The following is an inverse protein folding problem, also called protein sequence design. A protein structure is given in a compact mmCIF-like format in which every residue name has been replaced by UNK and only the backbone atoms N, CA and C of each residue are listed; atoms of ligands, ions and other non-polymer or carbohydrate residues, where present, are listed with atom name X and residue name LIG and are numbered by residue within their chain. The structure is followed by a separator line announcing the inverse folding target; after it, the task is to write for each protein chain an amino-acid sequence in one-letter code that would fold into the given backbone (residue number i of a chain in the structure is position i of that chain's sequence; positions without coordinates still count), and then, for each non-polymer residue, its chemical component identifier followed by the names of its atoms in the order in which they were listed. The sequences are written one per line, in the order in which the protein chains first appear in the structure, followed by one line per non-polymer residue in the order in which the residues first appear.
data_IF_460011122147
#
_entry.id   IF_460011122147
#
_cell.length_a   1.000
_cell.length_b   1.000
_cell.length_c   1.000
_cell.angle_alpha   90.00
_cell.angle_beta   90.00
_cell.angle_gamma   90.00
#
_symmetry.space_group_name_H-M   'P 1'
#
loop_
_entity.id
_entity.type
_entity.pdbx_description
1 polymer ?
#
# COMPACT_ATOMS: atom_id res chain seq x y z
N UNK A 1 -1.22 8.60 14.36
CA UNK A 1 -0.98 7.73 13.40
C UNK A 1 0.30 6.96 14.29
N UNK A 2 -0.10 5.28 13.60
CA UNK A 2 1.26 4.80 14.50
C UNK A 2 2.49 5.25 13.75
N UNK A 3 3.51 5.28 14.35
CA UNK A 3 4.72 5.41 13.94
C UNK A 3 5.29 4.50 12.88
N UNK A 4 5.12 3.29 12.94
CA UNK A 4 4.95 1.90 12.07
C UNK A 4 4.58 2.19 11.06
N UNK A 5 3.59 2.84 10.54
CA UNK A 5 2.76 3.54 9.59
C UNK A 5 3.45 4.38 9.08
N UNK A 6 3.99 5.35 9.57
CA UNK A 6 4.66 6.42 9.01
C UNK A 6 5.99 6.25 8.37
N UNK A 7 6.57 5.11 9.09
CA UNK A 7 7.84 4.54 9.02
C UNK A 7 7.76 3.78 7.55
N UNK A 8 6.91 3.01 7.40
CA UNK A 8 6.86 1.95 6.08
C UNK A 8 5.98 3.36 4.91
N UNK A 9 5.07 4.21 5.28
CA UNK A 9 5.26 5.12 4.21
C UNK A 9 6.44 5.89 3.71
N UNK A 10 7.27 6.36 4.62
CA UNK A 10 8.51 6.67 4.62
C UNK A 10 9.43 5.84 3.61
N UNK A 11 9.44 4.86 4.07
CA UNK A 11 10.18 3.55 3.40
C UNK A 11 9.82 3.21 1.81
N UNK A 12 8.24 3.64 1.31
CA UNK A 12 7.81 3.41 0.06
C UNK A 12 7.91 4.92 -0.46
N UNK A 13 8.17 5.50 -0.22
CA UNK A 13 8.51 7.20 -0.49
C UNK A 13 9.87 7.12 -0.86
N UNK A 14 10.41 6.64 -0.07
CA UNK A 14 12.08 6.61 -0.55
C UNK A 14 12.56 5.79 -1.82
N UNK A 15 11.75 4.33 -1.67
CA UNK A 15 11.59 3.35 -2.38
C UNK A 15 11.40 4.12 -3.96
N UNK A 16 10.04 5.37 -4.26
CA UNK A 16 10.26 5.78 -5.33
C UNK A 16 10.87 6.91 -5.91
N UNK A 17 11.64 7.50 -4.62
CA UNK A 17 13.00 8.51 -4.95
C UNK A 17 13.66 7.61 -5.15
N UNK A 18 14.05 6.54 -5.53
CA UNK A 18 14.94 5.81 -6.15
C UNK A 18 14.97 5.21 -7.55
N UNK A 19 13.67 4.52 -7.42
CA UNK A 19 13.42 4.47 -8.48
C UNK A 19 13.19 5.83 -9.52
N UNK A 20 12.74 6.93 -9.24
CA UNK A 20 12.67 8.19 -9.84
C UNK A 20 14.15 8.73 -10.46
N UNK A 21 15.04 8.85 -9.80
CA UNK A 21 16.33 9.10 -9.81
C UNK A 21 17.11 7.93 -11.03
N UNK A 22 16.49 6.25 -11.12
CA UNK A 22 16.63 5.59 -11.94
C UNK A 22 16.55 6.15 -13.58
N UNK A 23 15.84 6.49 -13.47
CA UNK A 23 14.75 7.13 -14.90
C UNK A 23 15.68 7.50 -15.72
N UNK A 24 16.36 7.44 -16.18
CA UNK A 24 17.12 7.81 -17.95
C UNK A 24 16.47 9.34 -18.45
N UNK A 25 15.51 9.76 -18.56
CA UNK A 25 14.17 10.24 -19.08
C UNK A 25 14.63 11.75 -18.32
N UNK A 26 14.51 11.87 -17.53
CA UNK A 26 15.46 13.43 -16.17
C UNK A 26 16.54 14.09 -16.91
N UNK A 27 16.41 15.01 -17.41
CA UNK A 27 17.76 15.65 -18.64
C UNK A 27 17.74 16.37 -17.94
N UNK A 28 17.33 17.39 -17.11
CA UNK A 28 17.55 18.41 -16.17
C UNK A 28 17.18 18.65 -14.78
N UNK A 29 17.65 19.50 -14.30
CA UNK A 29 17.30 20.13 -12.74
C UNK A 29 15.67 20.35 -12.47
N UNK A 30 15.12 21.01 -13.50
CA UNK A 30 14.13 21.75 -13.65
C UNK A 30 12.95 20.43 -13.72
N UNK A 31 13.47 19.38 -14.16
CA UNK A 31 12.51 17.99 -14.79
C UNK A 31 12.50 17.44 -13.39
N UNK A 32 13.30 17.18 -12.93
CA UNK A 32 13.97 16.68 -12.02
C UNK A 32 13.46 17.10 -10.42
N UNK A 33 13.31 18.42 -10.58
CA UNK A 33 12.47 19.13 -9.61
C UNK A 33 11.28 18.82 -9.35
N UNK A 34 10.72 19.07 -10.44
CA UNK A 34 9.14 19.39 -10.88
C UNK A 34 9.09 18.09 -9.94
N UNK A 35 9.38 16.86 -10.73
CA UNK A 35 9.15 15.62 -10.79
C UNK A 35 9.32 14.91 -9.05
N UNK A 36 10.10 15.46 -8.64
CA UNK A 36 10.12 15.26 -6.89
C UNK A 36 8.84 16.40 -6.31
N UNK A 37 8.61 17.01 -6.37
CA UNK A 37 7.79 18.04 -6.20
C UNK A 37 6.38 17.44 -6.09
N UNK A 38 6.02 16.73 -7.03
CA UNK A 38 5.13 16.17 -7.67
C UNK A 38 4.80 14.64 -6.67
N UNK A 39 5.98 13.97 -6.55
CA UNK A 39 5.65 12.73 -5.87
C UNK A 39 5.95 13.22 -4.47
N UNK A 40 6.12 13.91 -3.84
CA UNK A 40 5.69 14.77 -2.39
C UNK A 40 4.53 15.04 -2.74
N UNK A 41 3.72 15.73 -3.34
CA UNK A 41 2.46 15.62 -3.46
C UNK A 41 1.89 14.73 -3.32
N UNK A 42 1.87 14.07 -4.19
CA UNK A 42 1.48 12.67 -4.00
C UNK A 42 1.47 12.03 -2.44
N UNK A 43 3.07 11.98 -2.17
CA UNK A 43 2.51 11.43 -1.02
C UNK A 43 2.05 11.98 0.20
N UNK A 44 2.56 12.90 0.50
CA UNK A 44 1.23 13.81 0.97
C UNK A 44 -0.39 13.47 1.45
N UNK A 45 -0.95 13.95 0.31
CA UNK A 45 -2.06 13.43 -0.18
C UNK A 45 -2.79 11.99 -0.22
N UNK A 46 -1.84 11.30 -0.18
CA UNK A 46 -2.08 9.44 0.15
C UNK A 46 -1.91 9.99 2.08
N UNK A 47 -0.58 10.27 2.59
CA UNK A 47 -0.93 10.32 3.93
C UNK A 47 -2.24 10.83 4.85
N UNK A 48 -2.77 11.86 4.05
CA UNK A 48 -3.55 13.12 5.03
C UNK A 48 -5.09 11.81 4.60
N UNK A 49 -5.65 10.94 3.50
CA UNK A 49 -6.26 10.12 3.06
C UNK A 49 -6.11 8.13 3.69
N UNK A 50 -5.04 8.20 4.27
CA UNK A 50 -4.73 7.24 4.85
C UNK A 50 -5.73 6.13 6.12
N UNK A 51 -6.32 7.19 7.02
CA UNK A 51 -7.17 6.70 8.04
C UNK A 51 -8.56 6.75 7.09
N UNK A 52 -8.94 7.29 6.67
CA UNK A 52 -10.05 7.42 6.09
C UNK A 52 -10.56 5.76 5.65
N UNK A 53 -11.91 5.42 5.91
CA UNK A 53 -12.42 4.36 5.89
C UNK A 53 -13.80 4.16 4.67
N UNK A 54 -13.53 3.43 3.96
CA UNK A 54 -14.08 3.41 2.99
C UNK A 54 -15.10 2.30 3.43
N UNK A 55 -16.60 2.27 2.17
CA UNK A 55 -17.61 1.57 2.46
C UNK A 55 -17.12 0.31 2.21
N UNK A 56 -16.15 -0.34 1.19
CA UNK A 56 -15.75 -1.39 0.78
C UNK A 56 -14.79 -2.25 1.77
N UNK A 57 -13.99 -1.03 2.37
CA UNK A 57 -13.29 -1.67 4.00
C UNK A 57 -14.19 -2.32 4.57
N UNK A 58 -15.05 -1.45 5.07
CA UNK A 58 -16.16 -1.47 6.39
C UNK A 58 -17.05 -2.35 5.84
N UNK A 59 -17.28 -3.03 4.85
CA UNK A 59 -18.35 -3.86 4.74
C UNK A 59 -17.91 -5.53 4.12
N UNK A 60 -16.53 -5.17 3.51
CA UNK A 60 -15.82 -6.64 3.41
C UNK A 60 -14.56 -6.83 3.86
N UNK A 61 -13.41 -5.86 3.25
CA UNK A 61 -12.37 -5.98 3.98
C UNK A 61 -11.74 -5.80 5.52
N UNK A 62 -12.49 -5.23 5.91
CA UNK A 62 -12.68 -5.47 7.42
C UNK A 62 -12.64 -6.87 8.32
N UNK A 63 -13.61 -7.22 8.11
CA UNK A 63 -14.52 -8.15 8.74
C UNK A 63 -13.76 -9.56 8.14
N UNK A 64 -12.91 -9.51 6.85
CA UNK A 64 -12.38 -10.53 6.23
C UNK A 64 -10.57 -10.60 7.07
N UNK A 65 -10.38 -9.82 7.20
CA UNK A 65 -9.23 -9.80 8.18
C UNK A 65 -9.32 -9.67 9.31
N UNK A 66 -10.59 -9.64 10.29
CA UNK A 66 -11.20 -9.58 11.42
C UNK A 66 -11.55 -11.51 11.36
N UNK A 67 -11.90 -11.62 10.25
CA UNK A 67 -11.92 -13.58 9.99
C UNK A 67 -10.77 -13.97 10.11
N UNK A 68 -9.59 -13.57 9.54
CA UNK A 68 -8.62 -14.69 9.48
C UNK A 68 -7.72 -14.34 11.04
N UNK A 69 -7.78 -13.37 12.04
CA UNK A 69 -7.29 -13.13 13.29
C UNK A 69 -8.01 -14.36 14.11
N UNK A 70 -9.15 -14.47 13.82
CA UNK A 70 -10.25 -15.10 14.70
C UNK A 70 -9.96 -16.90 14.53
N UNK A 71 -10.13 -16.96 13.03
CA UNK A 71 -9.43 -18.03 12.64
C UNK A 71 -7.85 -19.05 12.50
N UNK A 72 -6.89 -18.54 13.35
CA UNK A 72 -5.56 -18.31 13.33
C UNK A 72 -4.51 -17.99 11.63
N UNK A 73 -5.14 -16.50 11.22
CA UNK A 73 -4.28 -16.49 10.30
C UNK A 73 -4.65 -17.00 8.69
N UNK A 74 -3.31 -18.02 8.22
CA UNK A 74 -3.19 -18.32 7.69
C UNK A 74 -4.16 -20.13 7.74
N UNK A 75 -4.58 -20.48 8.73
CA UNK A 75 -5.04 -21.67 8.81
C UNK A 75 -6.58 -21.77 8.52
N UNK A 76 -7.46 -20.06 8.40
CA UNK A 76 -8.86 -19.73 8.20
C UNK A 76 -8.88 -19.49 6.78
N UNK A 77 -7.51 -19.87 6.05
CA UNK A 77 -7.61 -20.54 4.23
C UNK A 77 -8.50 -21.50 3.49
N UNK A 78 -8.48 -22.76 5.16
CA UNK A 78 -9.18 -23.85 4.74
C UNK A 78 -10.64 -23.59 4.34
N UNK A 79 -11.36 -22.67 5.28
CA UNK A 79 -12.67 -22.32 4.32
C UNK A 79 -12.66 -21.22 3.35
N UNK A 80 -13.85 -21.60 2.55
CA UNK A 80 -13.90 -20.32 1.50
C UNK A 80 -14.60 -19.55 2.03
N UNK A 81 -13.44 -17.56 2.11
CA UNK A 81 -14.02 -16.54 2.09
C UNK A 81 -13.82 -15.21 0.91
N UNK A 82 -14.70 -14.66 1.35
CA UNK A 82 -14.83 -13.33 0.74
C UNK A 82 -15.03 -13.78 -1.20
N UNK A 83 -14.82 -13.09 -1.98
CA UNK A 83 -15.27 -12.54 -3.34
C UNK A 83 -13.98 -12.72 -3.98
N UNK A 84 -12.57 -12.63 -3.11
CA UNK A 84 -11.51 -11.60 -4.27
C UNK A 84 -10.76 -13.08 -4.67
N UNK A 85 -9.60 -13.07 -5.24
CA UNK A 85 -9.21 -14.30 -5.62
C UNK A 85 -7.79 -14.48 -4.55
N UNK A 86 -7.25 -16.18 -5.06
CA UNK A 86 -6.73 -16.22 -3.71
C UNK A 86 -5.06 -15.65 -3.42
N UNK A 87 -4.63 -14.95 -3.98
CA UNK A 87 -3.12 -14.47 -3.76
C UNK A 87 -4.01 -12.73 -3.01
N UNK A 88 -4.83 -12.43 -3.10
CA UNK A 88 -5.30 -11.29 -1.88
C UNK A 88 -5.97 -11.73 -0.64
N UNK A 89 -6.40 -12.86 -0.62
CA UNK A 89 -6.59 -13.65 0.39
C UNK A 89 -5.75 -14.01 1.25
N UNK A 90 -4.55 -14.35 0.87
CA UNK A 90 -3.07 -14.87 1.37
C UNK A 90 -2.72 -13.27 2.15
N UNK A 91 -2.72 -11.95 1.43
CA UNK A 91 -2.08 -11.11 1.65
C UNK A 91 -3.42 -10.29 2.68
N UNK A 92 -4.74 -10.39 3.16
CA UNK A 92 -5.09 -10.76 4.27
C UNK A 92 -4.68 -11.46 5.12
N UNK A 93 -4.33 -12.84 5.10
CA UNK A 93 -4.38 -13.75 6.29
C UNK A 93 -2.96 -13.26 6.78
N UNK A 94 -2.09 -12.82 6.16
CA UNK A 94 -0.65 -12.22 6.21
C UNK A 94 -0.76 -11.15 7.40
N UNK A 95 -1.28 -10.09 6.71
CA UNK A 95 -1.92 -9.12 7.81
C UNK A 95 -2.22 -9.15 8.93
N UNK A 96 -3.16 -10.41 9.38
CA UNK A 96 -4.40 -10.34 10.12
C UNK A 96 -3.47 -10.96 11.43
N UNK A 97 -1.99 -11.53 11.88
CA UNK A 97 -0.77 -11.60 12.43
C UNK A 97 -0.36 -10.22 12.80
N UNK A 98 -0.25 -8.77 12.76
CA UNK A 98 0.31 -7.83 13.05
C UNK A 98 -0.77 -6.80 13.51
N UNK A 99 -0.60 -6.08 14.58
CA UNK A 99 -1.28 -5.99 15.60
C UNK A 99 -1.68 -4.20 15.09
N UNK A 100 -0.64 -3.52 14.07
CA UNK A 100 -1.10 -2.60 13.03
C UNK A 100 -2.44 -2.29 12.23
N UNK A 101 -3.13 -1.35 12.71
CA UNK A 101 -4.38 -1.07 11.72
C UNK A 101 -4.23 -1.48 10.58
N UNK A 102 -5.45 -2.16 9.86
CA UNK A 102 -5.21 -2.87 8.89
C UNK A 102 -5.30 -2.33 7.68
N UNK A 103 -6.65 -1.42 8.17
CA UNK A 103 -6.74 -0.44 6.88
C UNK A 103 -5.76 0.33 6.09
N UNK A 104 -4.63 0.68 7.08
CA UNK A 104 -3.21 1.27 6.99
C UNK A 104 -2.12 0.14 6.33
N UNK A 105 -2.56 -1.07 6.93
CA UNK A 105 -1.54 -2.07 5.44
C UNK A 105 -2.17 -2.08 4.54
N UNK A 106 -3.64 -2.39 4.45
CA UNK A 106 -4.13 -2.27 2.83
C UNK A 106 -3.56 -1.04 1.83
N UNK A 107 -3.80 -0.34 2.49
CA UNK A 107 -3.41 1.17 1.43
C UNK A 107 -2.00 1.35 1.39
N UNK A 108 -1.66 0.61 1.86
CA UNK A 108 0.40 0.74 2.29
C UNK A 108 0.36 -0.25 0.85
N UNK A 109 -0.06 -1.25 1.14
CA UNK A 109 0.36 -2.44 -0.26
C UNK A 109 -0.31 -1.75 -1.39
N UNK A 110 -1.23 -1.32 -1.48
CA UNK A 110 -1.64 -0.76 -2.65
C UNK A 110 -0.75 0.61 -3.29
N UNK A 111 -0.67 1.04 -2.48
CA UNK A 111 0.84 2.19 -2.76
C UNK A 111 1.91 1.67 -3.46
N UNK A 112 2.27 0.58 -2.59
CA UNK A 112 3.30 0.12 -3.37
C UNK A 112 3.21 -0.42 -4.90
N UNK A 113 2.08 -1.09 -5.00
CA UNK A 113 2.06 -2.04 -6.37
C UNK A 113 1.39 -0.67 -7.42
N UNK A 114 0.91 0.40 -6.71
CA UNK A 114 0.78 1.85 -7.54
C UNK A 114 2.32 2.34 -8.21
N UNK A 115 3.36 2.34 -7.08
CA UNK A 115 4.41 2.66 -7.42
C UNK A 115 5.34 1.77 -8.45
N UNK A 116 5.11 0.87 -8.65
CA UNK A 116 5.30 -0.31 -9.21
C UNK A 116 5.10 -0.46 -10.88
N UNK A 117 3.76 0.05 -10.83
CA UNK A 117 3.04 -0.03 -11.96
C UNK A 117 3.22 1.34 -12.92
N UNK A 118 3.65 2.37 -11.84
CA UNK A 118 3.58 3.89 -12.71
C UNK A 118 5.44 3.79 -12.89
N UNK A 119 6.60 3.60 -12.14
CA UNK A 119 7.71 3.47 -13.05
C UNK A 119 7.84 2.53 -13.61
N UNK A 120 6.87 1.41 -13.85
CA UNK A 120 7.47 0.46 -14.99
C UNK A 120 6.47 0.93 -16.67
N UNK A 121 5.59 1.42 -16.00
CA UNK A 121 5.15 2.26 -17.53
C UNK A 121 5.80 3.13 -17.86
N UNK A 122 6.19 4.14 -16.91
CA UNK A 122 7.79 5.23 -17.40
C UNK A 122 9.03 4.69 -18.13
N UNK A 123 9.15 3.58 -17.68
CA UNK A 123 10.45 2.62 -18.24
C UNK A 123 10.30 1.94 -19.22
N UNK A 124 8.93 2.04 -19.60
CA UNK A 124 8.97 1.44 -21.01
C UNK A 124 9.34 2.67 -22.01
#
# INVERSE_FOLDING_TARGET
MDIRVILLLAAEAGFALFLLFRLKTLKDIYHTAAAVLLLAAAFYARALVLPYETLDYQDFLKVWVQYFRDWGGFKGLRFSVGNYNIPYLYFLAAISYSDIYDLCLIKLFSIFFDILLAFSVAGI
#
